data_IF_450814520887
#
_entry.id   IF_450814520887
#
_cell.length_a   1.000
_cell.length_b   1.000
_cell.length_c   1.000
_cell.angle_alpha   90.00
_cell.angle_beta   90.00
_cell.angle_gamma   90.00
#
_symmetry.space_group_name_H-M   'P 1'
#
loop_
_entity.id
_entity.type
_entity.pdbx_description
1 polymer ?
#
# COMPACT_ATOMS: atom_id res chain seq x y z
N UNK A 1 28.11 -14.01 34.67
CA UNK A 1 27.55 -12.96 35.40
C UNK A 1 27.20 -11.79 34.77
N UNK A 2 28.22 -11.29 34.54
CA UNK A 2 28.31 -9.92 33.98
C UNK A 2 28.04 -10.04 32.16
N UNK A 3 28.12 -10.49 31.81
CA UNK A 3 27.45 -11.19 30.35
C UNK A 3 25.69 -10.68 30.40
N UNK A 4 25.40 -11.60 31.31
CA UNK A 4 23.98 -11.75 31.42
C UNK A 4 23.04 -10.97 31.83
N UNK A 5 23.77 -10.22 32.45
CA UNK A 5 23.16 -8.76 33.23
C UNK A 5 23.27 -7.65 32.03
N UNK A 6 24.60 -7.64 31.06
CA UNK A 6 24.60 -6.50 30.05
C UNK A 6 23.46 -7.37 29.39
N UNK A 7 22.97 -8.50 28.70
CA UNK A 7 22.00 -8.73 27.90
C UNK A 7 20.64 -8.70 28.33
N UNK A 8 20.58 -8.77 29.38
CA UNK A 8 18.97 -8.56 30.13
C UNK A 8 18.79 -7.31 30.54
N UNK A 9 19.60 -6.66 30.75
CA UNK A 9 19.38 -5.08 30.73
C UNK A 9 18.93 -4.50 29.57
N UNK A 10 19.78 -4.62 28.07
CA UNK A 10 19.92 -4.41 27.12
C UNK A 10 18.44 -4.66 26.16
N UNK A 11 18.09 -5.69 26.30
CA UNK A 11 16.96 -6.73 26.35
C UNK A 11 15.95 -5.83 26.46
N UNK A 12 15.51 -5.72 28.35
CA UNK A 12 14.88 -4.69 28.53
C UNK A 12 14.46 -3.42 28.23
N UNK A 13 15.93 -3.11 28.04
CA UNK A 13 15.80 -1.37 27.80
C UNK A 13 15.10 -1.28 26.00
N UNK A 14 15.37 -2.10 25.02
CA UNK A 14 15.18 -2.18 24.24
C UNK A 14 13.61 -2.73 23.77
N UNK A 15 13.44 -3.68 24.48
CA UNK A 15 11.80 -3.39 24.57
C UNK A 15 11.42 -2.26 25.00
N UNK A 16 11.66 -1.51 26.17
CA UNK A 16 10.61 -0.72 26.71
C UNK A 16 10.86 0.71 25.40
N UNK A 17 11.49 0.83 24.89
CA UNK A 17 12.03 1.61 23.68
C UNK A 17 11.14 1.29 22.68
N UNK A 18 11.09 -0.01 22.14
CA UNK A 18 10.45 -0.28 20.97
C UNK A 18 8.48 -0.41 21.53
N UNK A 19 8.05 -0.73 22.40
CA UNK A 19 7.04 -0.18 22.87
C UNK A 19 6.34 1.10 22.95
N UNK A 20 7.34 2.50 23.49
CA UNK A 20 6.90 3.29 23.72
C UNK A 20 7.32 3.89 22.03
N UNK A 21 8.01 3.94 21.25
CA UNK A 21 7.89 4.64 19.99
C UNK A 21 7.14 3.91 19.00
N UNK A 22 5.94 2.85 19.71
CA UNK A 22 5.43 2.29 18.16
C UNK A 22 4.13 3.41 17.79
N UNK A 23 3.49 4.03 18.40
CA UNK A 23 2.57 4.73 18.50
C UNK A 23 3.45 6.16 17.30
N UNK A 24 4.58 6.85 18.04
CA UNK A 24 5.29 7.99 17.26
C UNK A 24 5.89 7.36 16.05
N UNK A 25 5.70 6.58 15.69
CA UNK A 25 6.52 5.58 14.08
C UNK A 25 5.47 5.60 13.72
N UNK A 26 4.43 4.94 13.79
CA UNK A 26 3.01 4.92 13.31
C UNK A 26 2.26 6.06 12.70
N UNK A 27 2.39 6.86 13.32
CA UNK A 27 1.59 8.27 13.52
C UNK A 27 3.10 9.16 11.83
N UNK A 28 4.17 8.87 12.34
CA UNK A 28 4.77 9.38 11.35
C UNK A 28 4.96 8.46 9.73
N UNK A 29 4.87 7.60 9.98
CA UNK A 29 4.77 6.72 8.76
C UNK A 29 3.18 6.62 7.88
N UNK A 30 2.05 7.56 8.68
CA UNK A 30 1.31 7.36 8.13
C UNK A 30 1.07 9.06 7.24
N UNK A 31 1.31 9.80 8.22
CA UNK A 31 1.83 11.03 7.91
C UNK A 31 2.66 11.81 6.26
N UNK A 32 3.49 11.32 6.54
CA UNK A 32 5.04 11.26 5.60
C UNK A 32 5.02 10.16 4.73
N UNK A 33 4.78 8.97 4.66
CA UNK A 33 4.34 8.24 3.76
C UNK A 33 3.12 7.77 2.83
N UNK A 34 2.27 7.25 3.69
CA UNK A 34 1.24 7.20 3.29
C UNK A 34 0.19 8.58 3.28
N UNK A 35 -0.04 9.85 3.88
CA UNK A 35 -0.72 10.89 3.30
C UNK A 35 -1.05 11.41 2.23
N UNK A 36 0.83 11.04 1.75
CA UNK A 36 1.13 11.70 0.05
C UNK A 36 0.61 11.40 -1.15
N UNK A 37 1.02 9.70 -0.53
CA UNK A 37 0.58 8.43 -1.53
C UNK A 37 -1.28 8.50 -1.48
N UNK A 38 -1.98 8.76 -0.45
CA UNK A 38 -3.44 8.34 -0.46
C UNK A 38 -4.11 10.03 -1.11
N UNK A 39 -3.15 10.84 -1.08
CA UNK A 39 -3.83 12.37 -1.44
C UNK A 39 -3.43 12.32 -3.08
N UNK A 40 -2.20 11.45 -3.22
CA UNK A 40 -2.21 11.07 -4.90
C UNK A 40 -3.18 10.41 -5.40
N UNK A 41 -4.05 9.53 -5.11
CA UNK A 41 -5.14 8.62 -5.58
C UNK A 41 -6.37 8.69 -5.29
N UNK A 42 -6.68 9.72 -4.04
CA UNK A 42 -8.10 10.01 -3.49
C UNK A 42 -8.32 11.49 -4.14
N UNK A 43 -9.10 12.01 -4.75
CA UNK A 43 -9.50 13.36 -5.23
C UNK A 43 -10.96 13.50 -4.76
N UNK A 44 -11.55 14.94 -4.53
CA UNK A 44 -12.57 15.29 -3.87
C UNK A 44 -13.81 14.99 -3.19
N UNK A 45 -12.91 14.56 -1.91
CA UNK A 45 -13.34 14.32 -0.94
C UNK A 45 -13.57 15.62 0.07
N UNK A 46 -14.56 15.40 0.97
CA UNK A 46 -14.43 16.66 2.41
C UNK A 46 -14.67 16.38 3.50
N UNK A 47 -14.01 15.13 3.99
CA UNK A 47 -13.78 14.39 5.27
C UNK A 47 -12.00 14.63 5.49
N UNK A 48 -11.46 14.01 6.62
CA UNK A 48 -10.41 13.75 6.72
C UNK A 48 -10.16 11.68 6.61
N UNK A 49 -9.84 11.33 6.12
CA UNK A 49 -9.73 10.18 5.79
C UNK A 49 -8.30 9.18 6.54
N UNK A 50 -7.92 9.82 7.14
CA UNK A 50 -6.47 9.44 7.73
C UNK A 50 -7.31 9.11 9.46
N UNK A 51 -8.10 10.64 9.68
CA UNK A 51 -8.70 10.48 10.96
C UNK A 51 -9.94 9.46 11.25
N UNK A 52 -10.75 9.10 10.03
CA UNK A 52 -11.72 8.21 9.62
C UNK A 52 -11.19 6.86 9.19
N UNK A 53 -9.51 6.55 9.02
CA UNK A 53 -9.53 5.28 8.58
C UNK A 53 -9.89 4.51 9.25
N UNK A 54 -10.32 3.17 8.97
CA UNK A 54 -11.16 1.70 9.20
C UNK A 54 -9.89 0.20 9.57
N UNK A 55 -9.49 0.10 10.23
CA UNK A 55 -8.64 -1.07 10.37
C UNK A 55 -9.43 -2.37 9.86
N UNK A 56 -8.94 -3.25 9.05
CA UNK A 56 -10.12 -4.24 8.55
C UNK A 56 -9.23 -5.67 9.01
N UNK A 57 -8.98 -6.67 9.44
CA UNK A 57 -8.72 -8.11 9.30
C UNK A 57 -8.94 -8.75 8.30
N UNK A 58 -7.40 -8.85 7.35
CA UNK A 58 -8.00 -9.71 5.90
C UNK A 58 -6.86 -10.65 5.94
N UNK A 59 -7.30 -11.87 6.55
CA UNK A 59 -6.35 -12.84 6.73
C UNK A 59 -5.24 -13.05 7.59
N UNK A 60 -4.77 -14.07 7.82
CA UNK A 60 -3.66 -14.21 8.86
C UNK A 60 -2.30 -14.24 8.26
N UNK A 61 -1.78 -13.48 8.44
CA UNK A 61 0.45 -13.79 8.61
C UNK A 61 0.55 -15.09 8.63
N UNK A 62 2.26 -15.11 8.08
CA UNK A 62 2.69 -16.47 8.04
C UNK A 62 2.52 -17.49 9.72
N UNK A 63 2.48 -16.15 10.84
CA UNK A 63 2.75 -16.74 12.17
C UNK A 63 1.05 -17.02 12.56
N UNK A 64 0.06 -17.01 11.81
CA UNK A 64 -1.07 -17.15 12.38
C UNK A 64 -1.89 -15.69 13.43
N UNK A 65 -1.10 -14.54 12.94
CA UNK A 65 -2.19 -13.33 13.71
C UNK A 65 -2.79 -13.04 12.41
N UNK A 66 -3.68 -12.38 12.88
CA UNK A 66 -4.44 -11.19 12.02
C UNK A 66 -3.74 -10.56 11.69
N UNK A 67 -3.79 -10.30 10.31
CA UNK A 67 -3.24 -9.49 9.11
C UNK A 67 -4.08 -7.97 9.22
N UNK A 68 -3.65 -7.61 9.65
CA UNK A 68 -4.72 -6.02 9.67
C UNK A 68 -4.17 -5.06 8.39
N UNK A 69 -5.22 -4.76 7.50
CA UNK A 69 -5.16 -3.45 6.55
C UNK A 69 -5.92 -2.33 6.77
N UNK A 70 -5.07 -1.30 6.65
CA UNK A 70 -5.57 0.08 6.62
C UNK A 70 -6.62 0.80 6.04
N UNK A 71 -7.31 0.75 5.71
CA UNK A 71 -8.77 1.50 4.43
C UNK A 71 -8.75 3.31 4.86
N UNK A 72 -8.61 4.04 3.95
CA UNK A 72 -8.99 5.50 3.71
C UNK A 72 -10.09 5.71 3.08
N UNK A 73 -11.24 6.19 3.77
CA UNK A 73 -12.29 6.32 3.17
C UNK A 73 -12.43 7.89 2.97
N UNK A 74 -12.64 8.02 1.19
CA UNK A 74 -12.38 9.57 0.32
C UNK A 74 -14.66 9.25 0.91
N UNK A 75 -15.14 10.72 1.44
CA UNK A 75 -16.14 10.71 1.60
C UNK A 75 -16.64 12.13 1.05
N UNK A 76 -17.37 12.40 0.04
CA UNK A 76 -18.28 13.49 -0.03
C UNK A 76 -19.96 13.41 0.16
N UNK A 77 -20.07 14.40 0.86
CA UNK A 77 -21.47 14.69 1.45
C UNK A 77 -22.10 13.38 2.79
N UNK A 78 -20.86 12.84 3.43
CA UNK A 78 -21.24 11.91 4.06
C UNK A 78 -21.27 10.33 3.62
N UNK A 79 -21.17 10.06 1.76
CA UNK A 79 -21.01 8.89 1.18
C UNK A 79 -20.11 8.76 1.03
N UNK A 80 -19.16 7.40 1.21
CA UNK A 80 -17.96 7.36 0.43
C UNK A 80 -18.16 6.94 -0.57
N UNK A 81 -17.04 7.99 -1.93
CA UNK A 81 -16.69 7.80 -2.79
C UNK A 81 -15.62 7.22 -3.92
N UNK A 82 -14.53 6.41 -2.76
CA UNK A 82 -13.41 6.11 -3.08
C UNK A 82 -12.66 5.58 -1.56
N UNK A 83 -12.00 4.41 -1.90
CA UNK A 83 -11.06 4.30 -0.87
C UNK A 83 -10.04 4.40 -1.18
N UNK A 84 -8.66 4.32 -0.30
CA UNK A 84 -7.51 3.99 -0.68
C UNK A 84 -6.87 3.08 0.56
N UNK A 85 -5.84 2.19 0.01
CA UNK A 85 -5.47 1.02 1.13
C UNK A 85 -4.01 1.00 0.49
N UNK A 86 -2.94 0.17 0.82
CA UNK A 86 -1.87 -0.76 0.73
C UNK A 86 -1.78 -1.97 0.09
N UNK A 87 -0.66 -2.27 -0.89
CA UNK A 87 -0.35 -3.86 -1.10
C UNK A 87 0.98 -3.72 -1.12
N UNK A 88 1.66 -4.85 -1.37
CA UNK A 88 2.87 -4.92 -1.54
C UNK A 88 3.47 -6.32 -1.81
N UNK A 89 4.23 -6.20 -2.90
CA UNK A 89 4.57 -7.63 -3.72
C UNK A 89 6.32 -7.27 -4.08
N UNK A 90 6.92 -8.37 -4.03
CA UNK A 90 7.97 -8.33 -4.92
C UNK A 90 8.40 -7.88 -5.87
N UNK A 91 9.55 -7.07 -5.86
CA UNK A 91 10.35 -6.43 -7.18
C UNK A 91 11.43 -6.98 -7.47
N UNK A 92 12.28 -6.03 -8.07
CA UNK A 92 13.72 -7.08 -8.62
C UNK A 92 14.61 -6.82 -7.12
N UNK A 93 14.81 -6.07 -6.52
CA UNK A 93 15.51 -6.04 -4.89
C UNK A 93 15.18 -6.57 -3.58
N UNK A 94 13.65 -5.82 -3.40
CA UNK A 94 12.93 -6.12 -2.47
C UNK A 94 11.64 -5.77 -2.12
N UNK A 95 10.51 -5.92 -1.61
CA UNK A 95 9.18 -5.33 -1.09
C UNK A 95 9.13 -3.76 -2.06
N UNK A 96 8.24 -3.57 -2.97
CA UNK A 96 7.57 -2.75 -3.28
C UNK A 96 6.05 -2.12 -2.58
N UNK A 97 6.13 -1.13 -1.69
CA UNK A 97 5.00 -0.80 -1.48
C UNK A 97 4.12 0.20 -2.30
N UNK A 98 2.17 -0.13 -2.14
CA UNK A 98 2.00 0.64 -3.21
C UNK A 98 0.49 0.70 -2.61
N UNK A 99 0.33 2.16 -2.74
CA UNK A 99 -0.99 2.81 -2.39
C UNK A 99 -1.80 2.70 -3.90
N UNK A 100 -3.24 2.36 -3.40
CA UNK A 100 -4.32 1.83 -4.43
C UNK A 100 -5.28 2.73 -3.82
N UNK A 101 -5.52 3.49 -4.82
CA UNK A 101 -7.34 4.33 -5.01
C UNK A 101 -8.19 3.36 -5.61
N UNK A 102 -9.52 2.75 -5.00
CA UNK A 102 -10.51 2.09 -5.74
C UNK A 102 -11.87 3.00 -5.59
N UNK A 103 -12.63 2.78 -6.49
CA UNK A 103 -14.15 3.30 -6.52
C UNK A 103 -14.71 1.97 -5.94
N UNK A 104 -16.22 2.64 -5.91
CA UNK A 104 -17.46 1.08 -5.44
C UNK A 104 -16.99 0.57 -6.63
N UNK A 105 -17.03 0.83 -7.85
CA UNK A 105 -17.54 -0.40 -8.81
C UNK A 105 -16.04 -1.27 -9.14
N UNK A 106 -14.76 -0.91 -8.02
CA UNK A 106 -14.27 -1.74 -8.21
C UNK A 106 -13.09 -1.12 -9.53
N UNK A 107 -13.11 0.02 -9.99
CA UNK A 107 -12.05 0.91 -10.99
C UNK A 107 -11.12 1.16 -9.76
N UNK A 108 -9.65 1.21 -10.70
CA UNK A 108 -8.60 1.95 -9.79
C UNK A 108 -8.66 3.71 -9.96
N UNK A 109 -8.78 4.35 -8.92
CA UNK A 109 -8.67 5.61 -9.19
C UNK A 109 -7.20 6.12 -9.89
N UNK A 110 -6.02 5.44 -9.43
CA UNK A 110 -4.86 5.49 -9.65
C UNK A 110 -4.25 4.72 -8.24
N UNK A 111 -2.15 4.83 -8.83
CA UNK A 111 -1.90 4.32 -7.43
C UNK A 111 -0.69 5.43 -7.01
N UNK A 112 -0.02 4.63 -6.42
CA UNK A 112 1.23 5.72 -5.81
C UNK A 112 1.90 4.34 -5.08
N UNK A 113 3.45 4.98 -5.46
CA UNK A 113 4.35 3.69 -5.24
C UNK A 113 4.98 4.80 -3.45
N UNK A 114 4.77 4.44 -2.56
CA UNK A 114 5.24 4.46 -1.18
C UNK A 114 6.12 4.47 -1.04
N UNK A 115 6.70 3.25 -1.10
CA UNK A 115 8.82 2.64 -0.43
C UNK A 115 8.99 1.51 -1.86
N UNK A 116 10.21 1.80 -1.97
CA UNK A 116 10.76 0.58 -2.94
C UNK A 116 12.33 0.88 -2.36
N UNK A 117 13.30 -0.54 -3.33
CA UNK A 117 14.53 0.17 -2.58
C UNK A 117 14.91 -0.88 -4.79
N UNK A 118 14.31 -0.38 -5.62
CA UNK A 118 14.61 -0.45 -6.89
C UNK A 118 15.70 0.25 -7.29
N UNK A 119 16.66 -0.19 -8.26
CA UNK A 119 18.04 0.40 -9.23
C UNK A 119 17.38 2.08 -9.41
N UNK A 120 18.22 2.77 -8.97
CA UNK A 120 17.93 3.97 -9.76
C UNK A 120 18.09 4.07 -11.35
N UNK A 121 17.53 4.86 -11.83
CA UNK A 121 17.66 5.07 -13.52
C UNK A 121 16.78 3.95 -14.34
N UNK A 122 16.62 2.73 -13.68
CA UNK A 122 15.67 1.39 -14.12
C UNK A 122 14.89 1.22 -13.79
N UNK A 123 14.64 0.13 -12.25
CA UNK A 123 13.50 -0.33 -11.81
C UNK A 123 12.81 0.77 -10.87
N UNK A 124 13.29 2.15 -10.07
CA UNK A 124 12.77 3.52 -9.93
C UNK A 124 11.78 4.40 -10.70
N UNK A 125 12.03 4.05 -12.13
CA UNK A 125 11.17 4.41 -12.86
C UNK A 125 9.50 3.96 -12.31
N UNK A 126 9.40 3.39 -11.67
CA UNK A 126 8.00 2.94 -11.48
C UNK A 126 7.10 4.01 -10.78
N UNK A 127 7.81 4.91 -10.01
CA UNK A 127 7.45 6.26 -9.29
C UNK A 127 6.65 7.53 -10.53
N UNK A 128 7.45 7.55 -11.84
CA UNK A 128 7.10 8.03 -12.45
C UNK A 128 5.77 8.09 -12.89
N UNK A 129 5.25 9.30 -13.46
CA UNK A 129 3.70 9.49 -13.68
C UNK A 129 3.23 8.82 -15.10
N UNK A 130 4.19 8.44 -16.03
CA UNK A 130 4.05 7.95 -17.22
C UNK A 130 4.25 6.70 -17.33
N UNK A 131 4.24 5.83 -15.85
CA UNK A 131 4.16 3.93 -15.00
C UNK A 131 2.73 4.50 -14.48
N UNK A 132 2.70 4.97 -13.65
CA UNK A 132 1.86 5.44 -12.64
C UNK A 132 0.37 5.58 -13.23
N UNK A 133 0.46 6.40 -14.35
CA UNK A 133 -0.75 6.87 -14.95
C UNK A 133 -1.59 5.92 -15.75
N UNK A 134 -0.62 4.71 -16.11
CA UNK A 134 -1.72 3.89 -16.80
C UNK A 134 -2.27 3.01 -15.90
N UNK A 135 -2.51 2.87 -14.95
CA UNK A 135 -3.38 2.54 -13.83
C UNK A 135 -4.72 2.83 -13.47
N UNK A 136 -5.07 4.40 -13.86
CA UNK A 136 -5.96 4.74 -13.31
C UNK A 136 -7.24 4.02 -14.42
N UNK A 137 -8.24 3.88 -14.16
CA UNK A 137 -9.79 2.90 -14.77
C UNK A 137 -9.60 2.37 -15.25
N UNK A 138 -8.66 0.87 -14.52
CA UNK A 138 -8.46 -0.11 -14.60
C UNK A 138 -9.21 -1.10 -13.75
N UNK A 139 -9.32 -1.91 -13.80
CA UNK A 139 -10.09 -3.70 -12.74
C UNK A 139 -9.22 -4.37 -12.48
N UNK A 140 -9.60 -5.68 -11.75
CA UNK A 140 -9.27 -6.40 -12.25
C UNK A 140 -8.74 -6.93 -13.28
N UNK A 141 -9.79 -7.15 -13.76
CA UNK A 141 -9.59 -7.99 -15.59
C UNK A 141 -8.19 -7.43 -16.68
N UNK A 142 -8.36 -6.24 -16.19
CA UNK A 142 -7.06 -5.17 -17.19
C UNK A 142 -6.41 -4.53 -16.44
N UNK A 143 -6.01 -4.66 -14.81
CA UNK A 143 -4.69 -4.39 -14.33
C UNK A 143 -3.70 -5.32 -14.51
N UNK A 144 -2.96 -6.10 -15.70
CA UNK A 144 -1.98 -6.92 -15.98
C UNK A 144 -1.63 -6.68 -17.28
N UNK A 145 -0.13 -6.82 -17.41
CA UNK A 145 0.60 -6.53 -18.06
C UNK A 145 0.20 -6.69 -19.68
N UNK A 146 0.20 -5.79 -20.66
CA UNK A 146 -0.14 -6.02 -22.05
C UNK A 146 0.27 -7.21 -22.62
N UNK A 147 1.44 -7.75 -22.60
CA UNK A 147 1.93 -8.88 -22.78
C UNK A 147 1.25 -10.01 -22.81
N UNK A 148 0.51 -10.11 -21.60
CA UNK A 148 -0.02 -11.14 -20.62
C UNK A 148 -1.95 -10.45 -21.16
N UNK A 149 -2.26 -10.16 -22.07
CA UNK A 149 -3.76 -9.32 -22.13
C UNK A 149 -4.23 -8.21 -21.58
N UNK A 150 -3.52 -7.45 -20.67
CA UNK A 150 -4.14 -6.26 -20.05
C UNK A 150 -3.60 -5.13 -20.51
N UNK A 151 -3.63 -4.48 -19.37
CA UNK A 151 -3.43 -2.85 -20.33
C UNK A 151 -2.44 -1.53 -19.96
N UNK A 152 -1.39 -2.59 -18.71
CA UNK A 152 -0.02 -2.26 -18.42
C UNK A 152 1.42 -2.77 -19.14
N UNK A 153 2.10 -1.59 -19.59
CA UNK A 153 3.30 -1.76 -20.32
C UNK A 153 4.19 -1.77 -19.22
N UNK A 154 5.22 -2.69 -19.75
CA UNK A 154 6.09 -2.84 -19.03
C UNK A 154 7.61 -1.64 -19.06
N UNK A 155 8.11 -1.53 -18.29
CA UNK A 155 9.24 -0.65 -18.32
C UNK A 155 10.39 -0.94 -18.67
N UNK A 156 10.89 -0.54 -19.89
CA UNK A 156 12.19 -1.09 -20.49
C UNK A 156 13.54 -1.35 -19.43
N UNK A 157 13.74 -2.55 -19.68
CA UNK A 157 14.61 -2.82 -18.18
C UNK A 157 14.55 -2.91 -17.18
N UNK A 158 13.15 -2.72 -16.34
CA UNK A 158 13.00 -3.01 -15.63
C UNK A 158 11.55 -3.84 -14.92
N UNK A 159 12.01 -5.23 -15.95
CA UNK A 159 10.70 -6.02 -15.96
C UNK A 159 10.04 -6.63 -14.64
N UNK A 160 11.11 -7.05 -13.91
CA UNK A 160 10.77 -7.07 -12.05
C UNK A 160 10.19 -6.64 -11.22
N UNK A 161 10.43 -5.01 -11.89
CA UNK A 161 10.09 -3.99 -10.67
C UNK A 161 8.81 -3.75 -11.37
N UNK A 162 8.12 -3.36 -12.64
CA UNK A 162 6.77 -3.74 -12.86
C UNK A 162 5.96 -5.05 -12.87
N UNK A 163 6.37 -6.05 -12.95
CA UNK A 163 5.74 -6.85 -12.22
C UNK A 163 5.29 -7.08 -10.79
N UNK A 164 6.10 -6.55 -10.02
CA UNK A 164 6.24 -6.28 -8.45
C UNK A 164 4.84 -5.48 -8.27
N UNK A 165 4.99 -4.25 -9.12
CA UNK A 165 4.05 -3.26 -9.01
C UNK A 165 2.76 -4.39 -9.43
N UNK A 166 2.46 -4.48 -10.68
CA UNK A 166 1.16 -5.20 -10.96
C UNK A 166 0.79 -6.62 -10.29
N UNK A 167 1.77 -6.96 -9.55
CA UNK A 167 1.48 -7.92 -9.04
C UNK A 167 0.49 -7.33 -7.45
N UNK A 168 1.27 -6.22 -6.75
CA UNK A 168 0.48 -5.85 -5.35
C UNK A 168 -1.08 -5.26 -5.93
N UNK A 169 -1.31 -4.71 -7.13
CA UNK A 169 -1.88 -3.65 -7.51
C UNK A 169 -3.56 -4.86 -7.36
N UNK A 170 -2.55 -6.47 -8.82
CA UNK A 170 -3.88 -7.63 -8.55
C UNK A 170 -4.26 -8.26 -7.30
N UNK A 171 -3.35 -8.10 -6.02
CA UNK A 171 -3.63 -8.79 -4.89
C UNK A 171 -4.44 -7.69 -3.91
N UNK A 172 -4.55 -6.10 -4.01
CA UNK A 172 -5.58 -5.69 -3.71
C UNK A 172 -6.72 -5.60 -4.33
N UNK A 173 -6.81 -5.50 -5.60
CA UNK A 173 -7.97 -5.79 -6.29
C UNK A 173 -8.80 -7.16 -5.84
N UNK A 174 -7.96 -8.01 -5.71
CA UNK A 174 -8.48 -9.80 -5.36
C UNK A 174 -9.08 -9.12 -3.97
N UNK A 175 -8.78 -8.27 -2.85
CA UNK A 175 -8.96 -8.50 -1.93
C UNK A 175 -10.84 -7.50 -1.91
N UNK A 176 -10.55 -6.53 -2.51
CA UNK A 176 -11.54 -5.51 -2.83
C UNK A 176 -13.17 -6.00 -2.61
N UNK A 177 -13.20 -7.20 -2.65
CA UNK A 177 -15.25 -7.42 -2.59
C UNK A 177 -15.68 -7.86 -0.82
N UNK A 178 -14.12 -7.62 -0.14
CA UNK A 178 -14.14 -7.99 1.13
C UNK A 178 -14.46 -6.73 2.05
N UNK A 179 -13.42 -5.97 1.88
CA UNK A 179 -13.33 -4.45 1.92
C UNK A 179 -14.78 -3.72 1.59
N UNK A 180 -15.29 -3.81 0.39
CA UNK A 180 -16.11 -2.90 -0.16
C UNK A 180 -17.75 -3.55 1.05
N UNK A 181 -17.69 -4.32 1.08
CA UNK A 181 -18.57 -4.81 2.10
C UNK A 181 -18.69 -3.94 3.62
N UNK A 182 -17.55 -3.27 4.32
CA UNK A 182 -17.19 -2.88 4.93
C UNK A 182 -17.15 -0.91 5.25
N UNK A 183 -16.89 -1.08 3.88
CA UNK A 183 -16.50 0.56 3.64
C UNK A 183 -17.57 1.63 2.35
N UNK A 184 -18.53 0.86 1.77
CA UNK A 184 -19.74 1.35 1.15
C UNK A 184 -20.79 0.97 1.49
#
# INVERSE_FOLDING_TARGET
VVLAVICTTSGVVLSYVNETTEEPREYSYIKFVQEPSMKAVLSDYDNDPIKERIKLAVGEDEEGNPKEMVVFPAKKGGKTEAIAYSAAAKGYNDLIEVMIGVNPDGTLTGISIMTHTETPGLGARIVEPEFTDQFAGLDLDTANLSAEGGKVDTLSGATFSTVGVVTAVRAALEQFPQIEKETF
#
